data_IF_423697147700
#
_entry.id   IF_423697147700
#
_cell.length_a   1.000
_cell.length_b   1.000
_cell.length_c   1.000
_cell.angle_alpha   90.00
_cell.angle_beta   90.00
_cell.angle_gamma   90.00
#
_symmetry.space_group_name_H-M   'P 1'
#
loop_
_entity.id
_entity.type
_entity.pdbx_description
1 polymer ?
#
# COMPACT_ATOMS: atom_id res chain seq x y z
N UNK A 1 -23.03 -8.69 8.15
CA UNK A 1 -21.67 -8.26 8.85
C UNK A 1 -21.26 -7.21 7.41
N UNK A 2 -20.48 -6.13 8.19
CA UNK A 2 -19.86 -5.15 7.28
C UNK A 2 -18.60 -5.48 7.73
N UNK A 3 -17.89 -6.17 6.60
CA UNK A 3 -16.61 -6.18 6.49
C UNK A 3 -15.87 -4.99 6.69
N UNK A 4 -14.98 -4.95 7.55
CA UNK A 4 -13.91 -3.70 7.66
C UNK A 4 -13.44 -2.97 7.01
N UNK A 5 -12.79 -4.17 5.30
CA UNK A 5 -12.82 -3.82 4.16
C UNK A 5 -12.99 -4.03 3.08
N UNK A 6 -12.25 -3.49 2.23
CA UNK A 6 -13.29 -3.79 0.91
C UNK A 6 -12.88 -5.32 0.40
N UNK A 7 -14.27 -5.85 -0.14
CA UNK A 7 -14.42 -7.44 -0.49
C UNK A 7 -13.37 -7.29 -1.52
N UNK A 8 -12.12 -8.23 -1.43
CA UNK A 8 -11.55 -8.85 -2.34
C UNK A 8 -12.52 -9.36 -3.90
N UNK A 9 -11.73 -9.36 -5.08
CA UNK A 9 -12.24 -9.60 -6.66
C UNK A 9 -11.39 -11.25 -6.67
N UNK A 10 -11.80 -11.61 -7.84
CA UNK A 10 -11.65 -13.00 -7.91
C UNK A 10 -12.00 -13.63 -7.49
N UNK A 11 -13.21 -13.92 -7.30
CA UNK A 11 -13.77 -15.31 -6.14
C UNK A 11 -13.03 -14.95 -4.74
N UNK A 12 -13.06 -13.75 -4.23
CA UNK A 12 -12.10 -13.75 -2.99
C UNK A 12 -10.57 -14.03 -2.67
N UNK A 13 -9.72 -13.40 -3.57
CA UNK A 13 -8.49 -14.01 -3.73
C UNK A 13 -7.62 -12.72 -3.73
N UNK A 14 -8.15 -11.91 -4.51
CA UNK A 14 -7.56 -10.58 -5.41
C UNK A 14 -7.71 -9.53 -4.11
N UNK A 15 -6.54 -8.57 -3.50
CA UNK A 15 -7.35 -7.72 -3.08
C UNK A 15 -7.71 -6.61 -4.11
N UNK A 16 -8.71 -5.55 -4.22
CA UNK A 16 -9.19 -4.43 -5.34
C UNK A 16 -7.73 -3.79 -5.41
N UNK A 17 -7.64 -2.81 -6.61
CA UNK A 17 -6.76 -1.98 -6.86
C UNK A 17 -7.75 -0.48 -6.62
N UNK A 18 -7.64 0.35 -6.03
CA UNK A 18 -7.86 1.87 -5.79
C UNK A 18 -6.96 2.96 -5.96
N UNK A 19 -7.85 4.28 -6.32
CA UNK A 19 -7.22 5.22 -6.54
C UNK A 19 -6.57 5.91 -4.95
N UNK A 20 -5.28 6.52 -5.12
CA UNK A 20 -5.14 7.32 -3.78
C UNK A 20 -6.28 7.98 -3.54
N UNK A 21 -7.02 8.72 -3.74
CA UNK A 21 -8.21 9.69 -3.70
C UNK A 21 -9.38 8.67 -3.23
N UNK A 22 -9.56 7.42 -3.65
CA UNK A 22 -10.53 6.67 -3.13
C UNK A 22 -9.83 5.96 -1.60
N UNK A 23 -8.68 5.95 -1.14
CA UNK A 23 -8.17 5.72 -0.04
C UNK A 23 -8.61 7.02 0.67
N UNK A 24 -8.08 7.93 0.45
CA UNK A 24 -8.09 9.26 1.54
C UNK A 24 -9.62 9.52 1.93
N UNK A 25 -10.62 9.08 1.25
CA UNK A 25 -11.82 8.96 1.37
C UNK A 25 -12.58 7.68 2.03
N UNK A 26 -11.72 6.33 2.02
CA UNK A 26 -12.32 5.53 2.75
C UNK A 26 -12.39 5.31 4.27
N UNK A 27 -13.45 4.89 5.20
CA UNK A 27 -13.80 4.95 6.33
C UNK A 27 -13.04 3.68 6.88
N UNK A 28 -11.88 3.07 6.38
CA UNK A 28 -11.27 2.24 6.75
C UNK A 28 -9.53 2.70 6.81
N UNK A 29 -9.52 3.88 6.35
CA UNK A 29 -8.10 4.45 6.22
C UNK A 29 -7.42 4.74 7.27
N UNK A 30 -7.94 4.67 8.37
CA UNK A 30 -7.30 5.04 9.84
C UNK A 30 -6.81 4.02 10.34
N UNK A 31 -7.11 3.23 10.25
CA UNK A 31 -6.82 2.06 10.40
C UNK A 31 -6.03 1.05 9.64
N UNK A 32 -5.17 1.69 8.59
CA UNK A 32 -4.27 1.44 7.53
C UNK A 32 -3.01 1.71 6.86
N UNK A 33 -2.44 1.74 5.93
CA UNK A 33 -1.20 2.72 5.87
C UNK A 33 -0.57 2.24 4.43
N UNK A 34 0.10 2.99 3.86
CA UNK A 34 0.47 3.17 2.69
C UNK A 34 1.95 2.09 2.88
N UNK A 35 2.19 1.07 2.13
CA UNK A 35 3.56 0.23 1.95
C UNK A 35 3.99 0.09 0.49
N UNK A 36 4.90 -0.20 0.69
CA UNK A 36 5.61 -0.40 -0.96
C UNK A 36 6.44 -1.35 -0.61
N UNK A 37 6.19 -2.14 -1.17
CA UNK A 37 6.45 -3.41 -1.97
C UNK A 37 7.86 -3.68 -2.97
N UNK A 38 8.90 -3.79 -2.52
CA UNK A 38 10.07 -4.12 -3.78
C UNK A 38 10.27 -4.96 -4.32
N UNK A 39 10.05 -5.79 -4.22
CA UNK A 39 9.81 -7.77 -4.92
C UNK A 39 8.61 -7.24 -6.15
N UNK A 40 7.40 -6.56 -5.77
CA UNK A 40 6.83 -6.09 -7.17
C UNK A 40 6.85 -4.61 -8.04
N UNK A 41 7.57 -3.75 -7.32
CA UNK A 41 7.72 -2.48 -6.81
C UNK A 41 6.01 -1.89 -7.09
N UNK A 42 5.52 -2.31 -6.13
CA UNK A 42 4.14 -1.66 -5.96
C UNK A 42 4.06 -1.21 -5.12
N UNK A 43 2.94 -0.08 -4.65
CA UNK A 43 2.51 0.62 -3.20
C UNK A 43 0.79 -0.13 -3.36
N UNK A 44 0.81 -0.72 -1.81
CA UNK A 44 -0.45 -1.57 -1.46
C UNK A 44 -0.59 -0.54 -0.08
N UNK A 45 -2.13 -1.01 -0.03
CA UNK A 45 -2.73 -0.75 1.31
C UNK A 45 -2.44 -1.70 2.40
N UNK A 46 -1.96 -2.21 4.03
CA UNK A 46 -1.70 -2.86 4.73
C UNK A 46 -2.64 -1.96 6.22
N UNK A 47 -2.89 -3.48 6.65
CA UNK A 47 -3.35 -3.27 7.80
C UNK A 47 -2.22 -2.91 9.28
N UNK A 48 -2.70 -2.01 10.02
CA UNK A 48 -1.49 -1.50 10.82
C UNK A 48 -1.79 -2.49 11.81
N UNK A 49 -2.38 -3.50 12.47
CA UNK A 49 -2.36 -3.81 13.20
C UNK A 49 -1.82 -5.66 12.46
N UNK A 50 -1.49 -5.69 11.05
CA UNK A 50 -0.92 -6.55 10.47
C UNK A 50 -0.41 -6.62 9.28
N UNK A 51 0.45 -5.86 8.91
CA UNK A 51 1.39 -5.59 8.03
C UNK A 51 1.53 -6.04 6.77
N UNK A 52 1.24 -7.64 7.00
CA UNK A 52 1.34 -8.89 5.77
C UNK A 52 0.30 -8.69 5.26
N UNK A 53 -1.21 -8.24 5.94
CA UNK A 53 -2.20 -8.10 5.17
C UNK A 53 -2.69 -7.21 4.49
N UNK A 54 -2.40 -7.88 2.92
CA UNK A 54 -2.58 -6.55 2.01
C UNK A 54 -4.77 -6.05 1.67
N UNK A 55 -5.13 -5.23 2.33
CA UNK A 55 -6.17 -4.30 2.27
C UNK A 55 -6.75 -4.67 0.69
N UNK A 56 -5.71 -3.54 -0.19
CA UNK A 56 -5.83 -3.08 -1.49
C UNK A 56 -4.61 -2.95 -2.22
N UNK A 57 -4.83 -2.72 -3.24
CA UNK A 57 -3.25 -2.56 -4.48
C UNK A 57 -3.93 -0.85 -4.72
N UNK A 58 -2.58 0.01 -4.76
CA UNK A 58 -3.14 1.18 -5.56
C UNK A 58 -2.45 1.28 -7.02
N UNK A 59 -3.93 2.25 -7.66
CA UNK A 59 -3.62 2.39 -9.14
C UNK A 59 -2.08 2.55 -8.94
N UNK A 60 -1.32 2.28 -10.18
CA UNK A 60 -0.25 2.72 -10.85
C UNK A 60 -0.17 3.98 -11.33
N UNK A 61 -1.28 4.80 -11.61
CA UNK A 61 -1.15 6.08 -12.01
C UNK A 61 -1.00 7.07 -10.95
N UNK A 62 -1.29 6.47 -9.75
CA UNK A 62 -0.59 7.02 -8.49
C UNK A 62 0.91 6.85 -7.88
N UNK A 63 1.57 5.90 -8.59
CA UNK A 63 2.88 5.65 -8.12
C UNK A 63 3.51 6.87 -8.18
N UNK A 64 3.63 7.67 -9.38
CA UNK A 64 4.41 8.95 -9.38
C UNK A 64 4.29 10.04 -7.87
N UNK A 65 2.84 10.22 -7.74
CA UNK A 65 2.73 10.97 -6.45
C UNK A 65 3.42 10.27 -5.39
N UNK A 66 2.71 9.00 -5.02
CA UNK A 66 3.84 8.30 -3.87
C UNK A 66 5.05 8.36 -4.30
N UNK A 67 5.96 8.35 -5.46
CA UNK A 67 7.66 8.14 -5.52
C UNK A 67 8.07 9.98 -4.97
N UNK A 68 7.17 10.23 -5.17
CA UNK A 68 7.75 11.92 -4.72
C UNK A 68 7.46 12.21 -3.31
N UNK A 69 6.24 11.66 -2.57
CA UNK A 69 6.20 11.76 -1.01
C UNK A 69 7.37 10.66 -0.12
N UNK A 70 7.42 9.44 -0.93
CA UNK A 70 8.21 8.27 -0.05
C UNK A 70 9.92 8.49 -0.77
N UNK A 71 10.06 9.95 -1.55
CA UNK A 71 11.53 9.77 -2.63
C UNK A 71 12.39 10.07 -1.14
N UNK A 72 12.52 10.26 0.00
CA UNK A 72 13.39 10.33 1.41
C UNK A 72 13.50 9.02 1.84
N UNK A 73 12.10 8.41 2.20
CA UNK A 73 12.38 7.22 2.91
C UNK A 73 12.90 6.10 1.79
N UNK A 74 12.71 6.19 0.95
CA UNK A 74 13.34 5.35 -0.21
C UNK A 74 14.79 5.22 -0.51
N UNK A 75 15.62 6.85 -0.55
CA UNK A 75 16.82 6.72 -0.10
C UNK A 75 17.65 6.75 0.80
N UNK A 76 16.96 6.81 2.11
CA UNK A 76 17.44 6.55 3.58
C UNK A 76 17.46 4.97 3.17
N UNK A 77 16.32 3.91 3.14
CA UNK A 77 16.21 2.61 3.24
C UNK A 77 17.30 1.82 1.79
N UNK A 78 17.56 2.38 1.25
CA UNK A 78 18.65 2.00 -0.28
C UNK A 78 20.03 2.00 0.41
N UNK A 79 20.39 3.46 1.56
CA UNK A 79 21.73 3.35 1.82
C UNK A 79 21.54 2.79 2.80
N UNK A 80 20.64 2.55 3.83
CA UNK A 80 20.64 1.30 5.03
C UNK A 80 21.07 -0.02 3.98
N UNK A 81 20.67 -0.36 3.16
CA UNK A 81 20.67 -1.77 2.54
C UNK A 81 22.29 -1.89 2.70
N UNK A 82 23.07 -0.62 1.45
CA UNK A 82 23.96 -0.53 1.27
C UNK A 82 25.27 -0.83 2.10
N UNK A 83 24.86 -0.63 3.37
CA UNK A 83 25.91 -0.51 4.41
C UNK A 83 25.81 -1.20 5.22
N UNK A 84 24.77 -2.59 4.80
CA UNK A 84 24.68 -3.85 5.78
C UNK A 84 25.69 -5.17 4.96
N UNK A 85 26.33 -5.01 3.28
CA UNK A 85 26.70 -5.59 3.03
C UNK A 85 28.17 -5.60 2.78
#
# INVERSE_FOLDING_TARGET
MNSKYPPYINDNTTPPTISLRDYDEAEWADTTCVDFKPDSQSYVIVDLDQTDYIVAHIDTSDNNVLDIIFRSAKETHSKQQQQQQ
#
